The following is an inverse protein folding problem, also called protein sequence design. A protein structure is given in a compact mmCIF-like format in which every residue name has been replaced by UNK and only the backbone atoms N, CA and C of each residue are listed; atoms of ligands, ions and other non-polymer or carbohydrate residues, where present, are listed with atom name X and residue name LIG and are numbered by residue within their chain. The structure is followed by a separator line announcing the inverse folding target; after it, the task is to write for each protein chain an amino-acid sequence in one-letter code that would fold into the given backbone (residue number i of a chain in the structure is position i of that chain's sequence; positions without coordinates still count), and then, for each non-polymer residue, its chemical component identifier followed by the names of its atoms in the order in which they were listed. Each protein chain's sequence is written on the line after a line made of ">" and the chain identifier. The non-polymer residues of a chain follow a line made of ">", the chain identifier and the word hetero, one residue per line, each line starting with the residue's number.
data_IF_823490242749
#
_entry.id   IF_823490242749
#
_cell.length_a   1.000
_cell.length_b   1.000
_cell.length_c   1.000
_cell.angle_alpha   90.00
_cell.angle_beta   90.00
_cell.angle_gamma   90.00
#
_symmetry.space_group_name_H-M   'P 1'
#
loop_
_entity.id
_entity.type
_entity.pdbx_description
1 polymer ?
#
# COMPACT_ATOMS: atom_id res chain seq x y z
N UNK A 1 7.72 -2.79 24.21
CA UNK A 1 8.86 -3.81 24.12
C UNK A 1 9.09 -4.23 22.37
N UNK A 2 8.44 -4.00 21.64
CA UNK A 2 8.86 -4.16 19.97
C UNK A 2 9.24 -2.30 20.08
N UNK A 3 8.16 -1.92 19.91
CA UNK A 3 8.52 0.10 19.92
C UNK A 3 9.81 1.01 20.61
N UNK A 4 10.43 0.32 22.03
CA UNK A 4 11.51 0.48 22.10
C UNK A 4 12.75 0.00 21.87
N UNK A 5 12.66 -1.34 21.08
CA UNK A 5 13.78 -1.81 20.36
C UNK A 5 13.91 -1.04 19.14
N UNK A 6 12.88 -0.77 18.19
CA UNK A 6 12.85 0.13 17.47
C UNK A 6 13.52 1.11 17.26
N UNK A 7 13.07 1.59 18.58
CA UNK A 7 13.72 3.79 18.62
C UNK A 7 15.07 2.97 18.83
N UNK A 8 15.94 1.86 20.00
CA UNK A 8 17.05 2.32 20.25
C UNK A 8 18.19 1.80 19.14
N UNK A 9 17.35 0.70 17.96
CA UNK A 9 18.10 0.67 16.75
C UNK A 9 18.07 1.81 15.79
N UNK A 10 17.22 2.59 15.60
CA UNK A 10 17.12 3.52 14.90
C UNK A 10 18.33 4.56 15.49
N UNK A 11 17.97 5.20 16.72
CA UNK A 11 19.14 5.89 17.11
C UNK A 11 20.77 5.05 16.69
N UNK A 12 21.09 4.28 17.09
CA UNK A 12 22.13 3.21 16.43
C UNK A 12 22.42 3.66 15.37
N UNK A 13 21.02 3.63 14.09
CA UNK A 13 21.60 3.73 12.39
C UNK A 13 21.74 4.95 12.60
N UNK A 14 21.47 5.95 13.51
CA UNK A 14 21.11 7.56 12.81
C UNK A 14 20.01 7.77 12.07
N UNK A 15 18.83 7.32 12.44
CA UNK A 15 18.12 7.50 12.10
C UNK A 15 16.64 7.81 12.40
N UNK A 16 15.63 8.86 11.90
CA UNK A 16 14.58 9.18 13.15
C UNK A 16 13.37 8.46 12.93
N UNK A 17 12.95 8.08 13.50
CA UNK A 17 11.24 6.76 14.21
C UNK A 17 10.84 6.85 14.69
N UNK A 18 9.42 7.31 14.47
CA UNK A 18 8.19 7.05 14.91
C UNK A 18 7.52 6.07 15.24
N UNK A 19 7.23 5.95 16.52
CA UNK A 19 6.78 4.37 16.67
C UNK A 19 4.82 4.61 17.02
N UNK A 20 4.11 3.96 16.73
CA UNK A 20 2.77 3.57 17.37
C UNK A 20 2.70 2.82 17.58
N UNK A 21 1.91 2.46 19.06
CA UNK A 21 1.69 1.27 19.69
C UNK A 21 0.27 1.21 20.16
N UNK A 22 -0.56 -0.42 19.95
CA UNK A 22 -1.71 -0.48 20.03
C UNK A 22 -1.50 -1.39 21.30
N UNK A 23 -1.86 -0.96 22.62
CA UNK A 23 -2.15 -1.83 23.69
C UNK A 23 -3.58 -2.41 23.39
N UNK A 24 -3.86 -2.70 25.12
CA UNK A 24 -5.04 -3.03 25.37
C UNK A 24 -5.62 -1.80 26.25
N UNK A 25 -4.88 -0.73 26.33
CA UNK A 25 -5.77 0.69 26.79
C UNK A 25 -6.16 1.43 25.49
N UNK A 26 -5.40 0.86 24.51
CA UNK A 26 -5.66 1.55 22.99
C UNK A 26 -4.52 2.29 21.84
N UNK A 27 -4.58 3.14 21.15
CA UNK A 27 -3.51 3.72 20.54
C UNK A 27 -2.53 4.97 21.43
N UNK A 28 -1.38 4.76 21.33
CA UNK A 28 -0.63 5.66 21.72
C UNK A 28 0.39 5.92 20.67
N UNK A 29 0.93 7.24 20.47
CA UNK A 29 1.48 8.15 19.78
C UNK A 29 1.20 7.75 18.66
N UNK A 30 0.09 8.06 18.30
CA UNK A 30 -0.53 8.00 17.12
C UNK A 30 0.07 8.54 15.93
N UNK A 31 0.70 7.90 14.62
CA UNK A 31 0.85 8.93 13.52
C UNK A 31 0.20 9.41 12.71
N UNK A 32 0.20 10.81 12.93
CA UNK A 32 -0.14 11.49 11.50
C UNK A 32 -0.37 11.53 10.11
N UNK A 33 -1.18 11.83 9.59
CA UNK A 33 -0.81 11.54 7.82
C UNK A 33 0.40 12.47 7.19
N UNK A 34 0.65 13.49 8.36
CA UNK A 34 1.92 14.03 7.75
C UNK A 34 3.18 12.98 7.99
N UNK A 35 3.19 12.66 9.12
CA UNK A 35 4.16 11.80 9.32
C UNK A 35 4.70 10.42 8.58
N UNK A 36 3.56 10.14 7.73
CA UNK A 36 3.29 9.03 7.49
C UNK A 36 4.03 9.95 5.60
N UNK A 37 3.38 11.02 4.88
CA UNK A 37 3.70 11.03 3.80
C UNK A 37 5.27 11.84 4.09
N UNK A 38 6.04 12.17 4.89
CA UNK A 38 7.45 12.27 5.14
C UNK A 38 7.83 11.12 5.18
N UNK A 39 7.64 9.49 6.68
CA UNK A 39 8.27 8.52 6.16
C UNK A 39 8.60 7.83 4.36
N UNK A 40 10.12 7.79 5.03
CA UNK A 40 10.79 7.37 3.82
C UNK A 40 10.14 5.38 3.53
N UNK A 41 9.50 4.91 4.12
CA UNK A 41 8.86 3.95 4.73
C UNK A 41 8.29 3.12 5.84
N UNK A 42 7.58 2.11 6.19
CA UNK A 42 6.28 1.83 7.37
C UNK A 42 6.90 0.50 7.49
N UNK A 43 7.04 0.56 8.97
CA UNK A 43 7.43 -1.01 9.33
C UNK A 43 5.99 -1.31 10.22
N UNK A 44 5.34 -2.62 9.89
CA UNK A 44 4.16 -2.44 10.62
C UNK A 44 4.38 -3.83 11.38
N UNK A 45 4.69 -4.01 12.94
CA UNK A 45 4.97 -5.47 13.76
C UNK A 45 3.68 -5.21 14.19
N UNK A 46 3.07 -6.21 14.14
CA UNK A 46 1.55 -5.99 14.73
C UNK A 46 1.21 -7.70 14.53
N UNK A 47 0.79 -8.37 15.68
CA UNK A 47 0.17 -9.88 15.27
C UNK A 47 -1.36 -10.01 15.12
N UNK A 48 -1.97 -8.64 14.66
CA UNK A 48 -3.42 -8.05 14.40
C UNK A 48 -3.38 -7.62 12.64
N UNK A 49 -4.46 -7.54 12.38
CA UNK A 49 -4.79 -6.84 11.59
C UNK A 49 -4.77 -4.87 12.24
N UNK A 50 -3.99 -4.63 11.16
CA UNK A 50 -4.07 -2.95 11.55
C UNK A 50 -4.62 -2.30 10.54
N UNK A 51 -5.18 -1.06 10.50
CA UNK A 51 -4.80 -0.37 8.84
C UNK A 51 -3.79 0.34 8.47
N UNK A 52 -3.62 -0.41 7.06
CA UNK A 52 -2.58 -0.18 6.53
C UNK A 52 -3.16 1.08 5.24
N UNK A 53 -4.72 1.12 5.00
CA UNK A 53 -4.69 2.00 3.88
C UNK A 53 -4.32 3.19 3.84
N UNK A 54 -3.58 3.95 5.17
CA UNK A 54 -3.35 5.38 5.25
C UNK A 54 -1.75 5.08 4.84
N UNK A 55 -0.80 3.87 4.42
CA UNK A 55 -0.03 3.64 3.91
C UNK A 55 0.16 3.30 2.66
N UNK A 56 -0.74 3.09 2.00
CA UNK A 56 -1.25 3.41 0.13
C UNK A 56 0.17 4.36 -0.12
N UNK A 57 0.80 3.31 -0.67
CA UNK A 57 1.70 3.48 -1.87
C UNK A 57 3.23 4.19 -1.29
N UNK A 58 3.07 3.62 -0.43
CA UNK A 58 4.54 3.53 0.74
C UNK A 58 5.26 2.30 0.53
N UNK A 59 6.65 2.16 0.85
CA UNK A 59 7.31 0.78 1.29
C UNK A 59 6.59 0.52 2.31
N UNK A 60 6.38 -0.61 2.81
CA UNK A 60 5.13 -1.32 3.93
C UNK A 60 6.21 -2.74 3.95
N UNK A 61 6.52 -3.20 5.18
CA UNK A 61 7.27 -4.42 5.66
C UNK A 61 5.76 -4.46 6.74
N UNK A 62 5.57 -5.62 6.70
CA UNK A 62 4.12 -6.45 7.41
C UNK A 62 5.12 -7.70 7.96
N UNK A 63 5.33 -7.88 9.57
CA UNK A 63 6.11 -8.49 10.65
C UNK A 63 5.13 -8.90 11.81
N UNK A 64 5.57 -9.83 11.75
CA UNK A 64 5.16 -10.49 13.74
C UNK A 64 5.50 -9.26 14.42
N UNK A 65 4.83 -9.62 15.81
CA UNK A 65 5.60 -8.41 16.81
C UNK A 65 6.92 -9.32 17.11
N UNK A 66 6.61 -10.34 17.62
CA UNK A 66 7.98 -10.63 17.80
C UNK A 66 9.13 -10.56 16.76
N UNK A 67 9.10 -10.50 15.23
CA UNK A 67 10.15 -10.33 14.86
C UNK A 67 10.58 -8.85 14.43
N UNK A 68 9.40 -7.85 15.13
CA UNK A 68 9.62 -6.52 15.56
C UNK A 68 11.12 -6.16 16.80
N UNK A 69 10.75 -7.25 17.76
CA UNK A 69 11.35 -7.38 18.97
C UNK A 69 13.00 -7.97 18.80
N UNK A 70 12.87 -9.21 18.10
CA UNK A 70 14.17 -10.01 17.64
C UNK A 70 15.21 -9.25 16.78
N UNK A 71 14.57 -8.59 15.64
CA UNK A 71 15.54 -7.98 14.52
C UNK A 71 14.99 -6.98 14.08
N UNK A 72 15.11 -5.80 14.86
CA UNK A 72 14.74 -4.53 14.78
C UNK A 72 15.57 -3.77 13.67
N UNK A 73 16.70 -3.59 13.51
CA UNK A 73 18.14 -3.20 12.36
C UNK A 73 17.80 -3.40 11.51
N UNK A 74 17.67 -5.03 11.70
CA UNK A 74 17.48 -5.38 9.77
C UNK A 74 16.47 -5.08 9.40
N UNK A 75 14.91 -4.32 10.15
CA UNK A 75 13.92 -4.13 9.35
C UNK A 75 14.05 -2.74 9.02
N UNK A 76 14.65 -1.99 9.75
CA UNK A 76 15.37 -0.49 9.40
C UNK A 76 15.93 -0.84 8.28
N UNK A 77 17.07 -1.69 8.47
CA UNK A 77 17.83 -1.53 6.96
C UNK A 77 17.33 -1.92 5.71
N UNK A 78 16.36 -2.78 6.34
CA UNK A 78 15.49 -3.44 4.70
C UNK A 78 14.75 -2.19 4.37
N UNK A 79 14.23 -1.10 5.12
CA UNK A 79 13.51 0.02 4.11
C UNK A 79 14.47 1.26 3.47
N UNK A 80 15.94 1.51 4.59
CA UNK A 80 16.82 2.17 3.79
C UNK A 80 16.82 1.70 2.53
N UNK A 81 17.47 0.24 2.29
CA UNK A 81 17.95 -0.23 1.31
C UNK A 81 16.44 -0.05 -0.46
N UNK A 82 15.69 0.16 0.42
CA UNK A 82 14.56 -0.20 -0.82
C UNK A 82 14.09 -1.75 -0.96
N UNK A 83 14.59 -2.69 -0.42
CA UNK A 83 14.04 -3.47 0.08
C UNK A 83 12.37 -4.15 -0.14
N UNK A 84 11.77 -3.10 0.85
CA UNK A 84 10.57 -3.38 1.34
C UNK A 84 9.68 -2.90 -0.37
N UNK A 85 8.06 -3.92 -0.42
CA UNK A 85 7.23 -3.67 -1.47
C UNK A 85 6.48 -2.47 -1.16
N UNK A 86 6.18 -2.22 -2.17
CA UNK A 86 5.47 -1.10 -2.06
C UNK A 86 3.66 -1.38 -1.82
N UNK A 87 3.16 -0.83 -0.52
CA UNK A 87 2.05 -1.08 0.04
C UNK A 87 0.77 -0.62 -1.38
N UNK A 88 0.03 -1.73 -2.16
CA UNK A 88 -0.71 -1.43 -2.62
C UNK A 88 -2.47 -1.69 -1.92
N UNK A 89 -3.11 -1.22 -1.78
CA UNK A 89 -4.11 -1.43 -1.07
C UNK A 89 -4.84 -2.26 -1.57
N UNK A 90 -5.77 -3.17 -2.30
CA UNK A 90 -6.60 -3.65 -3.14
C UNK A 90 -8.20 -3.14 -2.87
N UNK A 91 -8.39 -2.19 -3.32
CA UNK A 91 -9.53 -1.35 -2.89
C UNK A 91 -9.63 0.18 -3.78
N UNK A 92 -8.40 0.51 -4.16
CA UNK A 92 -8.43 1.58 -4.84
C UNK A 92 -8.36 1.17 -6.23
N UNK A 93 -10.00 0.58 -6.65
CA UNK A 93 -9.89 0.92 -8.38
C UNK A 93 -9.18 1.96 -9.12
N UNK A 94 -7.95 1.15 -9.92
CA UNK A 94 -7.56 1.96 -10.83
C UNK A 94 -8.28 3.45 -11.16
N UNK A 95 -8.57 4.88 -10.65
CA UNK A 95 -8.48 5.63 -11.25
C UNK A 95 -7.64 6.10 -12.87
N UNK A 96 -8.29 5.01 -13.77
CA UNK A 96 -8.26 5.12 -15.72
C UNK A 96 -9.28 6.30 -15.76
N UNK A 97 -8.77 7.76 -15.34
CA UNK A 97 -9.41 8.87 -15.87
C UNK A 97 -8.69 8.83 -17.27
N UNK A 98 -10.19 8.33 -18.13
CA UNK A 98 -10.10 8.49 -20.07
C UNK A 98 -11.04 9.45 -20.28
N UNK A 99 -11.54 10.63 -20.37
CA UNK A 99 -12.03 11.40 -20.66
C UNK A 99 -13.11 10.75 -21.69
N UNK A 100 -14.53 10.90 -21.95
CA UNK A 100 -15.14 11.14 -22.39
C UNK A 100 -16.75 10.99 -22.13
N UNK A 101 -17.71 12.17 -22.45
CA UNK A 101 -18.96 12.10 -22.35
C UNK A 101 -19.64 10.78 -23.17
N UNK A 102 -20.77 11.13 -22.65
CA UNK A 102 -21.72 10.77 -22.58
C UNK A 102 -22.56 9.72 -22.73
N UNK A 103 -23.30 8.61 -22.32
CA UNK A 103 -23.90 7.56 -22.93
C UNK A 103 -25.92 7.63 -22.20
N UNK A 104 -25.96 8.26 -24.10
CA UNK A 104 -27.75 8.55 -24.25
C UNK A 104 -27.32 7.37 -25.49
N UNK A 105 -28.99 6.94 -25.30
CA UNK A 105 -29.27 6.57 -26.91
C UNK A 105 -28.70 5.04 -27.08
N UNK A 106 -29.44 4.02 -26.77
CA UNK A 106 -30.97 3.27 -27.60
C UNK A 106 -30.49 2.78 -28.54
N UNK A 107 -31.27 1.40 -28.85
CA UNK A 107 -30.95 0.80 -30.25
C UNK A 107 -30.17 -0.46 -30.89
N UNK A 108 -30.44 -1.42 -30.34
CA UNK A 108 -30.19 -3.01 -30.59
C UNK A 108 -30.67 -2.87 -32.26
N UNK A 109 -30.34 -2.50 -33.28
CA UNK A 109 -30.55 -2.41 -34.68
C UNK A 109 -29.56 -3.47 -35.15
N UNK A 110 -30.20 -5.29 -35.40
CA UNK A 110 -29.39 -6.36 -36.29
C UNK A 110 -29.67 -5.63 -37.67
N UNK A 111 -28.50 -6.20 -37.77
CA UNK A 111 -28.04 -5.96 -40.06
C UNK A 111 -26.94 -7.13 -40.28
N UNK A 112 -28.06 -7.53 -40.92
CA UNK A 112 -27.41 -8.83 -41.61
C UNK A 112 -27.46 -9.11 -43.18
N UNK A 113 -25.97 -8.21 -44.09
CA UNK A 113 -25.66 -8.36 -45.30
C UNK A 113 -24.88 -8.93 -45.92
N UNK A 114 -25.49 -9.76 -46.83
CA UNK A 114 -24.31 -10.81 -47.41
C UNK A 114 -25.23 -10.50 -49.01
N UNK A 115 -23.94 -10.62 -50.04
CA UNK A 115 -24.31 -11.32 -51.48
C UNK A 115 -23.13 -10.72 -52.09
N UNK A 116 -22.01 -11.68 -52.77
CA UNK A 116 -21.35 -11.31 -53.68
C UNK A 116 -22.03 -12.20 -55.02
N UNK A 117 -21.59 -10.91 -55.95
CA UNK A 117 -22.05 -11.51 -57.24
C UNK A 117 -21.03 -12.79 -58.06
N UNK A 118 -21.67 -14.19 -58.54
CA UNK A 118 -20.99 -14.78 -59.63
C UNK A 118 -20.58 -14.09 -60.54
N UNK A 119 -18.89 -14.86 -61.13
CA UNK A 119 -18.73 -14.79 -62.60
C UNK A 119 -17.59 -15.71 -62.44
N UNK A 120 -17.64 -16.90 -62.97
CA UNK A 120 -17.22 -17.83 -64.83
C UNK A 120 -15.98 -16.85 -64.70
N UNK A 121 -14.82 -17.86 -64.79
CA UNK A 121 -14.19 -18.59 -66.20
C UNK A 121 -13.68 -20.25 -66.09
#
# INVERSE_FOLDING_TARGET
>A
MAAEALKIAAEQLGVDIKVETHGQVGIENALTDQDIMEADGVIVAADKDVNTDRFHGKPLIEVPVAKGIRTPAELIQSIINGDAPVHQVKGRASGTEKPSAPSSSSQKSRQINGYTPSIST
#
